data_IF_101589857873
#
_entry.id   IF_101589857873
#
_cell.length_a   1.000
_cell.length_b   1.000
_cell.length_c   1.000
_cell.angle_alpha   90.00
_cell.angle_beta   90.00
_cell.angle_gamma   90.00
#
_symmetry.space_group_name_H-M   'P 1'
#
loop_
_entity.id
_entity.type
_entity.pdbx_description
1 polymer ?
#
# COMPACT_ATOMS: atom_id res chain seq x y z
N UNK A 1 -7.89 -11.12 -6.56
CA UNK A 1 -9.39 -11.64 -5.21
C UNK A 1 -8.76 -10.59 -4.01
N UNK A 2 -9.87 -10.09 -3.99
CA UNK A 2 -10.02 -9.01 -2.52
C UNK A 2 -9.75 -9.89 -1.42
N UNK A 3 -9.11 -9.22 -0.05
CA UNK A 3 -8.68 -9.49 0.81
C UNK A 3 -9.32 -9.02 2.06
N UNK A 4 -10.29 -9.36 2.83
CA UNK A 4 -11.54 -8.82 3.99
C UNK A 4 -10.40 -8.84 5.25
N UNK A 5 -9.71 -7.54 5.57
CA UNK A 5 -8.88 -7.44 6.81
C UNK A 5 -9.98 -7.44 8.33
N UNK A 6 -10.66 -7.03 8.23
CA UNK A 6 -11.59 -6.50 9.12
C UNK A 6 -13.44 -5.84 8.69
N UNK A 7 -14.28 -5.55 9.60
CA UNK A 7 -15.85 -5.08 8.93
C UNK A 7 -15.36 -3.24 8.38
N UNK A 8 -14.10 -2.89 8.54
CA UNK A 8 -14.23 -1.86 8.08
C UNK A 8 -13.24 -1.64 6.56
N UNK A 9 -12.24 -2.90 6.90
CA UNK A 9 -10.88 -3.02 6.22
C UNK A 9 -11.15 -3.50 4.98
N UNK A 10 -11.14 -3.84 3.51
CA UNK A 10 -10.81 -4.72 2.30
C UNK A 10 -9.85 -4.14 1.60
N UNK A 11 -8.91 -5.16 1.14
CA UNK A 11 -7.47 -5.05 0.55
C UNK A 11 -8.36 -5.08 -0.78
N UNK A 12 -7.92 -4.40 -1.98
CA UNK A 12 -8.57 -4.71 -3.07
C UNK A 12 -7.19 -4.88 -4.15
N UNK A 13 -6.84 -5.99 -5.03
CA UNK A 13 -6.47 -5.69 -5.75
C UNK A 13 -6.24 -4.71 -6.78
N UNK A 14 -4.60 -4.30 -7.05
CA UNK A 14 -4.47 -3.24 -7.48
C UNK A 14 -5.01 -2.98 -8.70
N UNK A 15 -5.40 -1.68 -9.65
CA UNK A 15 -6.09 -1.43 -10.87
C UNK A 15 -5.48 0.00 -10.77
N UNK A 16 -5.68 0.72 -12.43
CA UNK A 16 -4.96 1.98 -12.59
C UNK A 16 -6.60 2.65 -11.72
N UNK A 17 -6.30 4.23 -10.97
CA UNK A 17 -6.97 4.68 -10.71
C UNK A 17 -5.88 6.05 -10.28
N UNK A 18 -5.94 6.30 -10.81
CA UNK A 18 -4.64 7.55 -10.83
C UNK A 18 -5.12 8.72 -10.57
N UNK A 19 -6.50 9.10 -10.59
CA UNK A 19 -7.25 10.30 -9.68
C UNK A 19 -6.83 10.20 -8.42
N UNK A 20 -7.49 9.12 -7.99
CA UNK A 20 -7.50 8.55 -6.12
C UNK A 20 -6.40 8.96 -5.62
N UNK A 21 -4.99 7.85 -6.40
CA UNK A 21 -4.03 7.68 -5.67
C UNK A 21 -2.82 8.63 -5.93
N UNK A 22 -2.64 9.19 -6.61
CA UNK A 22 -1.60 10.22 -7.10
C UNK A 22 -1.84 10.87 -5.91
N UNK A 23 -3.35 11.42 -5.44
CA UNK A 23 -3.30 12.64 -4.06
C UNK A 23 -2.87 12.17 -3.26
N UNK A 24 -2.54 10.86 -2.97
CA UNK A 24 -1.64 10.24 -1.40
C UNK A 24 -0.17 10.35 -1.85
N UNK A 25 0.64 10.44 -2.97
CA UNK A 25 1.83 10.88 -3.40
C UNK A 25 2.18 12.46 -3.75
N UNK A 26 1.10 13.41 -3.54
CA UNK A 26 1.59 14.34 -3.83
C UNK A 26 1.45 15.20 -2.44
N UNK A 27 1.14 14.37 -1.60
CA UNK A 27 1.50 15.01 0.06
C UNK A 27 3.35 14.96 0.49
N UNK A 28 3.73 16.06 0.52
CA UNK A 28 5.34 16.08 0.87
C UNK A 28 5.73 15.20 2.02
N UNK A 29 4.04 15.35 2.67
CA UNK A 29 4.67 14.87 4.39
C UNK A 29 4.79 12.98 3.92
N UNK A 30 3.77 12.87 3.21
CA UNK A 30 3.14 10.85 2.70
C UNK A 30 4.72 10.94 2.18
N UNK A 31 5.05 11.31 1.21
CA UNK A 31 6.36 11.09 0.20
C UNK A 31 7.42 11.05 1.54
N UNK A 32 7.70 11.80 2.05
CA UNK A 32 8.87 11.92 3.15
C UNK A 32 8.52 10.27 4.42
N UNK A 33 7.47 9.98 4.21
CA UNK A 33 7.39 8.60 4.87
C UNK A 33 7.69 7.70 4.21
N UNK A 34 7.50 7.64 2.55
CA UNK A 34 7.87 6.51 2.19
C UNK A 34 9.30 5.98 1.18
N UNK A 35 9.42 7.57 1.05
CA UNK A 35 10.92 7.38 0.64
C UNK A 35 11.72 8.58 0.83
N UNK A 36 11.66 8.67 1.83
CA UNK A 36 12.47 9.53 2.62
C UNK A 36 13.08 11.01 1.88
N UNK A 37 11.63 11.60 1.48
CA UNK A 37 11.92 12.53 0.43
C UNK A 37 11.26 13.57 0.37
N UNK A 38 11.25 14.65 0.27
CA UNK A 38 10.26 16.04 0.70
C UNK A 38 9.38 15.93 -1.31
N UNK A 39 10.04 15.50 -2.27
CA UNK A 39 9.62 15.65 -3.41
C UNK A 39 8.40 14.95 -4.47
N UNK A 40 7.31 15.36 -4.61
CA UNK A 40 6.37 14.72 -4.82
C UNK A 40 6.18 13.75 -6.11
N UNK A 41 5.77 12.72 -6.43
CA UNK A 41 5.45 12.41 -7.26
C UNK A 41 4.49 12.74 -8.30
N UNK A 42 5.36 12.62 -9.65
CA UNK A 42 3.97 12.91 -10.80
C UNK A 42 3.35 11.66 -11.75
N UNK A 43 2.62 11.87 -12.31
CA UNK A 43 2.30 10.69 -12.81
C UNK A 43 2.81 9.97 -13.64
N UNK A 44 4.17 10.11 -13.91
CA UNK A 44 5.05 9.24 -14.70
C UNK A 44 5.09 8.21 -13.29
N UNK A 45 6.49 9.00 -12.71
CA UNK A 45 6.87 8.54 -11.52
C UNK A 45 6.13 7.43 -10.61
N UNK A 46 4.69 7.80 -10.70
CA UNK A 46 3.43 7.26 -10.18
C UNK A 46 3.75 5.63 -10.68
N UNK A 47 3.40 5.95 -12.19
CA UNK A 47 3.22 4.55 -12.61
C UNK A 47 4.24 3.49 -12.60
N UNK A 48 5.67 4.31 -12.72
CA UNK A 48 6.78 3.13 -12.40
C UNK A 48 6.96 2.77 -11.41
N UNK A 49 6.53 3.14 -10.01
CA UNK A 49 5.95 2.68 -8.68
C UNK A 49 5.06 1.71 -8.85
N UNK A 50 4.09 1.65 -9.22
CA UNK A 50 2.84 0.33 -9.82
C UNK A 50 3.47 -0.23 -10.30
N UNK A 51 4.01 -0.11 -11.35
CA UNK A 51 4.56 -1.09 -12.79
C UNK A 51 5.45 -2.16 -11.90
N UNK A 52 6.40 -1.36 -11.04
CA UNK A 52 7.09 -2.24 -10.07
C UNK A 52 6.77 -2.72 -8.81
N UNK A 53 6.36 -2.73 -8.35
CA UNK A 53 4.99 -3.12 -7.26
C UNK A 53 4.19 -4.40 -7.66
N UNK A 54 3.67 -4.16 -8.82
CA UNK A 54 3.08 -5.34 -9.48
C UNK A 54 3.42 -6.05 -9.94
N UNK A 55 4.51 -5.86 -10.29
CA UNK A 55 5.28 -7.09 -11.52
C UNK A 55 6.51 -7.73 -10.60
N UNK A 56 6.63 -7.20 -9.16
CA UNK A 56 7.69 -7.74 -8.55
C UNK A 56 7.12 -8.10 -6.50
N UNK A 57 5.60 -7.78 -6.87
CA UNK A 57 4.88 -8.80 -6.03
C UNK A 57 3.67 -8.49 -5.46
N UNK A 58 2.38 -8.59 -4.47
CA UNK A 58 1.28 -8.46 -4.41
C UNK A 58 0.55 -6.79 -3.57
N UNK A 59 0.27 -6.30 -4.70
CA UNK A 59 -0.25 -4.66 -4.68
C UNK A 59 -1.79 -4.39 -4.81
N UNK A 60 -1.88 -4.21 -3.24
CA UNK A 60 -3.44 -3.75 -3.14
C UNK A 60 -3.62 -2.39 -2.77
N UNK A 61 -4.86 -1.90 -3.24
CA UNK A 61 -5.26 -1.01 -2.19
C UNK A 61 -5.94 -0.90 -1.04
N UNK A 62 -6.04 -0.32 -0.43
CA UNK A 62 -6.54 -0.20 1.06
C UNK A 62 -7.65 0.87 0.76
N UNK A 63 -8.90 -0.27 1.12
CA UNK A 63 -10.52 0.32 1.38
C UNK A 63 -10.64 0.58 2.91
N UNK A 64 -11.00 1.86 3.31
CA UNK A 64 -11.44 1.69 4.54
C UNK A 64 -12.53 2.17 4.45
N UNK A 65 -14.09 1.77 5.09
CA UNK A 65 -15.19 2.15 5.11
C UNK A 65 -15.52 2.44 3.50
N UNK A 66 -15.84 1.79 2.57
CA UNK A 66 -16.15 1.92 1.34
C UNK A 66 -15.13 3.20 0.88
N UNK A 67 -14.45 3.78 0.97
CA UNK A 67 -12.98 5.07 0.40
C UNK A 67 -11.69 4.40 0.31
N UNK A 68 -10.96 4.09 -0.85
CA UNK A 68 -9.61 4.15 -1.15
C UNK A 68 -9.04 5.21 0.06
N UNK A 69 -8.08 4.93 0.39
CA UNK A 69 -7.41 5.63 1.47
C UNK A 69 -6.00 5.16 1.07
N UNK A 70 -5.28 4.37 0.78
CA UNK A 70 -3.62 4.05 0.73
C UNK A 70 -3.58 2.86 -0.08
N UNK A 71 -2.36 2.42 0.13
CA UNK A 71 -1.85 1.17 -0.81
C UNK A 71 -0.91 0.08 0.14
N UNK A 72 -1.04 -0.96 -0.36
CA UNK A 72 0.04 -1.89 0.34
C UNK A 72 0.69 -2.73 -0.60
N UNK A 73 1.85 -2.90 -0.49
CA UNK A 73 2.60 -4.37 -1.61
C UNK A 73 3.11 -4.86 -0.29
N UNK A 74 3.35 -6.66 -0.70
CA UNK A 74 4.17 -7.99 -0.34
C UNK A 74 4.96 -8.15 -1.53
N UNK A 75 6.27 -7.79 -1.70
CA UNK A 75 7.24 -7.86 -2.22
C UNK A 75 7.35 -9.34 -2.70
N UNK A 76 8.28 -9.99 -3.70
CA UNK A 76 8.67 -11.43 -3.54
C UNK A 76 10.19 -11.14 -3.05
N UNK A 77 10.80 -10.13 -2.32
CA UNK A 77 11.56 -10.11 -1.79
C UNK A 77 11.24 -10.30 -0.18
N UNK A 78 10.29 -10.61 0.10
CA UNK A 78 9.31 -10.29 1.64
C UNK A 78 9.41 -8.83 2.01
N UNK A 79 9.75 -8.10 1.37
CA UNK A 79 9.52 -6.55 1.95
C UNK A 79 8.09 -6.20 1.90
N UNK A 80 7.97 -5.23 2.97
CA UNK A 80 6.55 -5.00 2.96
C UNK A 80 6.60 -3.31 2.65
N UNK A 81 5.73 -2.43 1.52
CA UNK A 81 5.41 -1.29 1.52
C UNK A 81 4.09 -0.97 1.69
N UNK A 82 4.07 0.32 2.37
CA UNK A 82 2.41 0.56 3.00
C UNK A 82 2.53 2.28 2.61
N UNK A 83 1.47 2.46 1.98
CA UNK A 83 1.11 4.54 2.31
C UNK A 83 -0.18 4.43 2.73
N UNK A 84 -0.79 5.36 3.53
CA UNK A 84 -1.91 5.92 3.71
C UNK A 84 -2.04 7.27 3.94
N UNK A 85 -3.05 7.60 3.23
CA UNK A 85 -3.47 9.27 2.95
C UNK A 85 -3.18 9.43 4.25
N UNK A 86 -2.77 10.60 4.86
CA UNK A 86 -2.78 11.52 5.67
C UNK A 86 -3.80 11.61 6.93
N UNK A 87 -5.12 11.96 6.09
CA UNK A 87 -6.47 12.16 6.97
C UNK A 87 -6.61 11.43 7.61
N UNK A 88 -6.44 9.38 7.00
CA UNK A 88 -6.49 8.47 7.70
C UNK A 88 -5.57 7.50 7.95
N UNK A 89 -4.67 8.31 8.76
CA UNK A 89 -3.48 7.82 9.93
C UNK A 89 -4.12 8.28 11.03
N UNK A 90 -2.82 7.07 11.99
CA UNK A 90 -3.21 7.25 13.37
C UNK A 90 -4.67 6.58 13.44
N UNK A 91 -5.38 5.60 12.82
CA UNK A 91 -6.69 4.61 13.09
C UNK A 91 -5.79 3.74 12.84
N UNK A 92 -4.96 3.29 13.05
CA UNK A 92 -4.37 1.98 13.41
C UNK A 92 -4.96 0.73 12.09
N UNK A 93 -4.88 1.64 11.06
CA UNK A 93 -5.05 0.89 9.45
C UNK A 93 -3.96 0.19 8.89
N UNK A 94 -2.67 1.02 9.14
CA UNK A 94 -1.41 0.65 8.53
C UNK A 94 -1.35 -0.72 9.77
N UNK A 95 -1.45 -0.86 10.50
CA UNK A 95 -1.11 -2.02 11.56
C UNK A 95 -1.87 -3.27 11.39
N UNK A 96 -3.12 -2.96 11.22
CA UNK A 96 -3.89 -4.10 10.65
C UNK A 96 -3.53 -4.72 9.60
N UNK A 97 -3.26 -3.75 8.58
CA UNK A 97 -3.41 -4.05 6.89
C UNK A 97 -1.67 -4.68 6.92
N UNK A 98 -0.37 -4.24 7.94
CA UNK A 98 0.52 -4.98 7.65
C UNK A 98 0.31 -6.39 8.52
N UNK A 99 -0.82 -6.62 9.48
CA UNK A 99 -1.07 -8.28 9.76
C UNK A 99 -1.49 -8.63 9.39
N UNK A 100 -2.56 -8.40 8.18
CA UNK A 100 -3.13 -9.18 7.06
C UNK A 100 -2.10 -9.44 6.15
N UNK A 101 -0.91 -8.57 5.66
CA UNK A 101 0.02 -9.05 4.24
C UNK A 101 1.38 -10.45 5.49
N UNK A 102 1.52 -9.87 6.55
CA UNK A 102 1.99 -10.88 7.24
C UNK A 102 1.42 -12.19 6.88
N UNK A 103 0.22 -12.51 7.15
CA UNK A 103 -0.37 -13.74 7.03
C UNK A 103 -0.51 -14.19 5.79
N UNK A 104 -0.37 -13.21 4.63
CA UNK A 104 -0.52 -13.53 2.82
C UNK A 104 0.78 -13.96 2.80
N UNK A 105 2.31 -13.49 3.49
CA UNK A 105 3.36 -14.02 3.53
C UNK A 105 3.66 -15.32 3.82
N UNK A 106 2.81 -15.73 5.12
CA UNK A 106 3.07 -17.59 4.94
C UNK A 106 2.14 -18.14 4.60
N UNK A 107 0.79 -17.58 3.38
CA UNK A 107 0.33 -18.62 2.61
C UNK A 107 1.51 -18.58 1.17
N UNK A 108 1.97 -17.86 1.11
CA UNK A 108 3.13 -17.79 -0.03
C UNK A 108 4.07 -18.73 0.30
N UNK A 109 4.37 -19.21 2.01
CA UNK A 109 5.75 -19.66 2.26
C UNK A 109 7.06 -18.85 2.43
N UNK A 110 6.76 -17.71 2.48
CA UNK A 110 7.86 -17.00 2.92
C UNK A 110 8.40 -17.11 4.34
N UNK A 111 9.94 -17.25 4.39
CA UNK A 111 10.34 -17.67 5.35
C UNK A 111 10.07 -16.24 6.54
N UNK A 112 10.65 -15.19 5.96
CA UNK A 112 10.55 -13.57 6.85
C UNK A 112 10.21 -12.33 6.20
N UNK A 113 9.67 -11.79 6.54
CA UNK A 113 8.98 -10.34 6.07
C UNK A 113 9.65 -9.00 7.00
N UNK A 114 10.05 -8.14 6.01
CA UNK A 114 10.79 -6.79 6.66
C UNK A 114 9.80 -5.71 6.18
N UNK A 115 9.51 -4.55 6.70
CA UNK A 115 9.00 -3.78 6.36
C UNK A 115 10.14 -2.44 5.44
N UNK A 116 9.82 -1.55 4.96
CA UNK A 116 9.98 -0.70 4.37
C UNK A 116 9.82 0.93 5.09
#
# INVERSE_FOLDING_TARGET
MNRIVDDQITLIPYYRNDDISLLWYQDSEVCKQVDNTDQIYNLTKLHKMYDYLTSHGSCYYIQYEGVLVGDVTLQDNSELSIVISKQYQNLQIGRRCVSEMIQLAKEQKMVKVSAQ
#
